data_IF_102369863526
#
_entry.id   IF_102369863526
#
_cell.length_a   1.000
_cell.length_b   1.000
_cell.length_c   1.000
_cell.angle_alpha   90.00
_cell.angle_beta   90.00
_cell.angle_gamma   90.00
#
_symmetry.space_group_name_H-M   'P 1'
#
loop_
_entity.id
_entity.type
_entity.pdbx_description
1 polymer ?
#
# COMPACT_ATOMS: atom_id res chain seq x y z
N UNK A 1 24.14 16.30 9.37
CA UNK A 1 22.83 14.93 9.67
C UNK A 1 22.78 14.46 9.10
N UNK A 2 21.76 13.15 9.73
CA UNK A 2 21.63 11.57 8.68
C UNK A 2 20.26 12.25 8.12
N UNK A 3 19.67 12.19 6.71
CA UNK A 3 18.23 11.90 5.87
C UNK A 3 17.52 11.00 6.78
N UNK A 4 16.29 11.13 6.79
CA UNK A 4 15.65 10.07 7.57
C UNK A 4 14.78 9.82 6.21
N UNK A 5 14.37 8.54 5.72
CA UNK A 5 13.46 8.36 4.71
C UNK A 5 11.99 8.21 5.20
N UNK A 6 11.01 8.54 4.57
CA UNK A 6 9.58 8.53 5.31
C UNK A 6 9.19 7.83 4.50
N UNK A 7 9.41 6.97 3.17
CA UNK A 7 8.62 5.96 2.36
C UNK A 7 8.63 4.72 3.32
N UNK A 8 7.13 4.15 2.57
CA UNK A 8 6.29 3.76 3.67
C UNK A 8 5.79 1.50 2.90
N UNK A 9 5.74 1.04 3.54
CA UNK A 9 6.04 -0.36 3.18
C UNK A 9 5.07 -0.99 1.81
N UNK A 10 3.65 0.07 1.42
CA UNK A 10 3.29 -0.09 0.54
C UNK A 10 3.66 0.60 -0.64
N UNK A 11 4.04 1.82 -0.46
CA UNK A 11 4.98 2.89 -1.24
C UNK A 11 6.06 1.98 -1.98
N UNK A 12 6.89 0.96 -1.28
CA UNK A 12 7.80 0.06 -1.45
C UNK A 12 7.50 -1.28 -2.21
N UNK A 13 6.18 -1.52 -1.93
CA UNK A 13 5.55 -3.01 -2.67
C UNK A 13 5.14 -2.25 -4.36
N UNK A 14 4.52 -0.87 -4.35
CA UNK A 14 4.37 -0.78 -5.49
C UNK A 14 5.03 0.27 -6.25
N UNK A 15 6.17 0.09 -6.03
CA UNK A 15 7.45 1.01 -6.03
C UNK A 15 7.08 2.35 -6.23
N UNK A 16 5.86 2.92 -5.43
CA UNK A 16 5.47 4.41 -5.96
C UNK A 16 6.41 5.05 -5.40
N UNK A 17 7.50 5.26 -5.96
CA UNK A 17 8.40 6.33 -5.12
C UNK A 17 9.31 6.51 -6.14
N UNK A 18 10.42 7.50 -6.91
CA UNK A 18 11.49 7.78 -7.38
C UNK A 18 12.99 6.79 -7.17
N UNK A 19 13.13 6.60 -8.12
CA UNK A 19 14.34 5.77 -7.59
C UNK A 19 15.55 6.81 -7.52
N UNK A 20 16.21 6.53 -6.29
CA UNK A 20 17.37 7.35 -6.19
C UNK A 20 16.85 8.74 -6.11
N UNK A 21 15.38 9.02 -5.63
CA UNK A 21 14.73 10.31 -5.12
C UNK A 21 14.41 9.59 -3.57
N UNK A 22 13.36 9.97 -3.30
CA UNK A 22 12.49 9.63 -2.36
C UNK A 22 12.38 8.54 -1.45
N UNK A 23 13.15 7.60 -2.41
CA UNK A 23 12.77 6.04 -2.35
C UNK A 23 14.50 5.66 -1.50
N UNK A 24 15.34 6.74 -1.31
CA UNK A 24 16.97 6.97 -0.49
C UNK A 24 16.76 8.05 0.66
N UNK A 25 17.52 7.18 1.63
CA UNK A 25 18.22 7.94 3.33
C UNK A 25 19.43 7.16 3.50
N UNK A 26 19.42 7.64 4.48
CA UNK A 26 20.52 6.42 5.32
C UNK A 26 19.75 6.24 6.12
N UNK A 27 18.01 6.43 7.02
CA UNK A 27 17.35 5.44 7.81
C UNK A 27 16.06 5.47 6.90
N UNK A 28 15.15 4.48 6.41
CA UNK A 28 14.16 4.19 6.71
C UNK A 28 13.12 3.79 7.53
N UNK A 29 12.52 4.96 8.20
CA UNK A 29 11.88 4.82 9.48
C UNK A 29 10.22 3.80 9.70
N UNK A 30 10.29 4.30 8.08
CA UNK A 30 8.34 3.85 7.84
C UNK A 30 8.47 2.30 7.06
N UNK A 31 9.92 2.28 6.42
CA UNK A 31 9.78 0.93 5.66
C UNK A 31 9.44 -0.35 5.77
N UNK A 32 8.85 -1.07 7.09
CA UNK A 32 7.87 -1.74 7.41
C UNK A 32 6.35 -1.61 7.98
N UNK A 33 6.22 0.00 7.81
CA UNK A 33 4.95 0.16 7.81
C UNK A 33 4.02 0.38 6.94
N UNK A 34 2.56 -0.52 7.10
CA UNK A 34 1.51 -0.23 5.48
C UNK A 34 1.48 0.87 5.51
N UNK A 35 0.80 1.48 4.20
CA UNK A 35 -0.16 2.65 4.09
C UNK A 35 -1.49 2.91 5.26
N UNK A 36 -2.28 1.75 5.08
CA UNK A 36 -3.09 1.30 5.88
C UNK A 36 -2.95 1.62 7.88
N UNK A 37 -1.46 1.29 8.47
CA UNK A 37 -1.38 1.35 9.33
C UNK A 37 -0.83 2.58 9.86
N UNK A 38 -0.15 3.88 8.92
CA UNK A 38 0.03 4.90 9.11
C UNK A 38 -0.63 5.59 9.36
N UNK A 39 -1.99 5.99 9.78
CA UNK A 39 -3.03 6.64 9.54
C UNK A 39 -3.54 5.95 11.04
N UNK A 40 -3.82 4.69 11.84
CA UNK A 40 -3.72 4.43 12.66
C UNK A 40 -2.64 4.67 13.93
N UNK A 41 -1.23 4.75 13.63
CA UNK A 41 -0.31 5.40 14.03
C UNK A 41 -0.92 7.05 14.76
N UNK A 42 -0.78 7.37 13.14
CA UNK A 42 -1.01 8.74 13.99
C UNK A 42 -1.68 9.36 14.71
N UNK A 43 -3.39 8.67 14.31
CA UNK A 43 -4.21 8.70 15.23
C UNK A 43 -4.39 7.95 16.88
N UNK A 44 -3.36 7.27 16.73
CA UNK A 44 -3.36 7.11 18.14
C UNK A 44 -2.13 8.03 19.12
N UNK A 45 -1.01 8.14 18.56
CA UNK A 45 -0.14 9.29 19.18
C UNK A 45 -1.05 10.53 19.22
N UNK A 46 -1.93 10.97 18.32
CA UNK A 46 -2.81 12.56 18.78
C UNK A 46 -3.59 12.17 19.15
N UNK A 47 -4.37 10.92 20.05
CA UNK A 47 -5.10 10.66 21.28
C UNK A 47 -4.15 11.37 22.21
N UNK A 48 -2.85 11.23 22.36
CA UNK A 48 -1.62 11.05 23.52
C UNK A 48 -1.17 12.48 23.83
N UNK A 49 -1.74 13.73 22.51
CA UNK A 49 -1.00 14.61 23.00
C UNK A 49 -2.26 16.17 22.84
N UNK A 50 -1.43 17.01 23.49
CA UNK A 50 -2.10 18.56 24.04
C UNK A 50 -3.12 19.05 22.45
N UNK A 51 -3.98 20.00 22.89
CA UNK A 51 -4.94 20.68 21.76
C UNK A 51 -4.28 20.82 20.21
N UNK A 52 -3.39 22.11 19.98
CA UNK A 52 -3.23 22.25 19.34
C UNK A 52 -2.36 20.84 17.84
N UNK A 53 -1.30 20.20 18.70
CA UNK A 53 -0.65 19.20 17.93
C UNK A 53 -1.56 18.35 17.66
N UNK A 54 -2.85 17.68 19.02
CA UNK A 54 -4.21 16.89 18.24
C UNK A 54 -4.74 17.11 17.07
N UNK A 55 -5.08 18.37 17.22
CA UNK A 55 -5.70 19.11 16.16
C UNK A 55 -5.19 18.92 14.69
N UNK A 56 -3.83 19.10 15.26
CA UNK A 56 -3.10 19.15 13.23
C UNK A 56 -2.96 17.92 13.29
N UNK A 57 -2.70 16.78 13.85
CA UNK A 57 -2.25 15.31 13.32
C UNK A 57 -3.97 15.10 13.00
N UNK A 58 -4.89 15.08 13.14
CA UNK A 58 -5.98 14.74 13.30
C UNK A 58 -6.54 15.37 11.69
N UNK A 59 -6.12 16.61 11.40
CA UNK A 59 -6.08 17.17 10.37
C UNK A 59 -5.03 16.96 9.22
N UNK A 60 -4.14 16.52 9.81
CA UNK A 60 -3.38 15.67 8.40
C UNK A 60 -3.68 14.26 8.32
N UNK A 61 -4.69 13.71 9.01
CA UNK A 61 -5.07 12.39 8.51
C UNK A 61 -6.39 12.50 7.58
N UNK A 62 -7.15 13.43 8.23
CA UNK A 62 -8.78 13.89 7.26
C UNK A 62 -8.05 14.58 6.00
N UNK A 63 -6.69 14.94 5.45
CA UNK A 63 -6.45 15.27 4.30
C UNK A 63 -6.58 14.26 3.23
N UNK A 64 -7.04 14.13 2.32
CA UNK A 64 -6.85 12.83 1.57
C UNK A 64 -5.11 12.66 0.79
N UNK A 65 -4.86 11.53 0.29
CA UNK A 65 -3.85 11.30 -0.08
C UNK A 65 -3.52 11.75 -1.72
N UNK A 66 -2.86 12.95 -2.14
CA UNK A 66 -2.32 13.33 -3.44
C UNK A 66 -0.91 13.11 -3.59
N UNK A 67 -0.91 13.09 -5.36
CA UNK A 67 0.91 13.16 -5.71
C UNK A 67 1.06 14.83 -5.32
N UNK A 68 2.39 14.91 -4.05
CA UNK A 68 3.24 15.86 -4.00
C UNK A 68 3.01 17.25 -5.00
N UNK A 69 3.30 16.42 -6.53
CA UNK A 69 4.15 17.77 -7.26
C UNK A 69 2.84 18.23 -8.69
N UNK A 70 1.52 17.63 -8.02
CA UNK A 70 0.17 18.17 -9.30
C UNK A 70 0.41 19.34 -8.57
N UNK A 71 0.17 20.51 -8.99
CA UNK A 71 -0.79 21.71 -8.45
C UNK A 71 -2.02 21.43 -8.38
N UNK A 72 -2.75 21.84 -7.00
CA UNK A 72 -4.00 21.91 -7.19
C UNK A 72 -4.93 22.44 -8.12
N UNK A 73 -6.26 21.77 -8.62
CA UNK A 73 -6.70 22.61 -9.38
C UNK A 73 -7.37 23.92 -9.53
N UNK A 74 -7.79 24.55 -10.29
CA UNK A 74 -8.21 25.86 -10.26
C UNK A 74 -8.99 26.64 -9.33
N UNK A 75 -9.72 25.53 -8.93
CA UNK A 75 -11.06 25.67 -7.58
C UNK A 75 -9.98 25.17 -6.26
N UNK A 76 -8.54 25.11 -6.43
CA UNK A 76 -8.07 24.90 -5.23
C UNK A 76 -8.57 23.51 -4.74
N UNK A 77 -8.94 22.64 -5.11
CA UNK A 77 -9.37 20.82 -4.67
C UNK A 77 -8.11 20.33 -5.40
N UNK A 78 -7.99 19.08 -4.74
CA UNK A 78 -6.90 17.99 -4.98
C UNK A 78 -6.72 17.81 -6.60
N UNK A 79 -6.26 18.10 -7.55
CA UNK A 79 -6.35 17.38 -8.78
C UNK A 79 -6.39 15.98 -9.22
N UNK A 80 -5.70 15.18 -8.23
CA UNK A 80 -5.57 13.58 -8.38
C UNK A 80 -5.73 13.06 -6.81
N UNK A 81 -6.67 12.23 -7.08
CA UNK A 81 -5.84 11.10 -5.84
C UNK A 81 -5.07 10.09 -6.01
N UNK A 82 -4.25 9.68 -4.89
CA UNK A 82 -2.77 8.54 -5.66
C UNK A 82 -4.02 7.32 -5.87
N UNK A 83 -4.92 6.65 -5.08
CA UNK A 83 -5.74 5.28 -5.31
C UNK A 83 -6.50 5.74 -6.23
N UNK A 84 -7.18 7.24 -7.35
CA UNK A 84 -7.09 6.60 -8.24
C UNK A 84 -6.62 6.26 -9.35
N UNK A 85 -5.21 6.64 -9.20
CA UNK A 85 -4.27 6.00 -10.14
C UNK A 85 -3.44 4.77 -9.78
N UNK A 86 -3.28 4.06 -8.67
CA UNK A 86 -2.53 3.01 -8.30
C UNK A 86 -3.33 2.07 -7.39
N UNK A 87 -4.59 2.19 -7.16
CA UNK A 87 -5.36 1.51 -6.93
C UNK A 87 -5.82 1.93 -5.22
N UNK A 88 -6.43 0.81 -4.40
CA UNK A 88 -6.58 1.11 -3.08
C UNK A 88 -5.59 0.73 -1.95
N UNK A 89 -5.05 1.10 -1.52
CA UNK A 89 -3.96 0.56 -0.17
C UNK A 89 -4.63 -0.85 0.35
N UNK A 90 -5.98 -0.49 0.65
CA UNK A 90 -6.29 -1.43 1.56
C UNK A 90 -6.07 -2.97 0.60
N UNK A 91 -6.51 -2.86 -0.58
CA UNK A 91 -6.52 -3.69 -1.45
C UNK A 91 -4.89 -4.16 -1.50
N UNK A 92 -3.88 -3.60 -1.89
CA UNK A 92 -2.73 -3.52 -2.05
C UNK A 92 -1.88 -4.45 -0.41
N UNK A 93 -2.32 -4.10 0.72
CA UNK A 93 -1.90 -4.17 2.03
C UNK A 93 -2.07 -5.78 2.33
N UNK A 94 -3.71 -6.03 2.15
CA UNK A 94 -4.09 -7.23 2.16
C UNK A 94 -3.37 -8.09 1.25
N UNK A 95 -3.38 -7.65 -0.11
CA UNK A 95 -2.78 -8.89 -1.17
C UNK A 95 -1.00 -8.88 -1.04
N UNK A 96 -0.61 -7.83 -0.45
CA UNK A 96 0.82 -7.86 0.29
C UNK A 96 0.96 -8.77 1.18
N UNK A 97 -0.10 -8.49 2.52
CA UNK A 97 0.25 -9.31 3.57
C UNK A 97 0.22 -11.12 3.07
N UNK A 98 -0.74 -11.42 2.54
CA UNK A 98 -1.24 -12.77 2.52
C UNK A 98 -0.37 -13.48 1.46
N UNK A 99 0.22 -12.57 0.62
CA UNK A 99 1.31 -13.23 -0.42
C UNK A 99 2.49 -13.61 0.35
N UNK A 100 3.15 -12.57 0.61
CA UNK A 100 4.48 -12.63 1.64
C UNK A 100 4.32 -13.54 3.01
N UNK A 101 3.10 -13.40 4.00
CA UNK A 101 3.24 -14.32 5.04
C UNK A 101 2.99 -15.67 4.94
N UNK A 102 1.75 -16.02 3.74
CA UNK A 102 1.13 -17.19 3.85
C UNK A 102 1.53 -17.84 2.17
N UNK A 103 2.15 -17.00 1.01
CA UNK A 103 2.19 -17.45 0.09
C UNK A 103 1.31 -18.18 -0.85
N UNK A 104 0.18 -17.34 -1.28
CA UNK A 104 -1.25 -17.64 -1.28
C UNK A 104 -1.07 -16.86 -2.72
N UNK A 105 -1.78 -17.66 -3.76
CA UNK A 105 -2.00 -16.78 -5.24
C UNK A 105 -3.23 -16.10 -5.37
N UNK A 106 -3.16 -15.44 -6.08
CA UNK A 106 -4.47 -14.16 -6.46
C UNK A 106 -5.84 -15.13 -6.05
N UNK A 107 -5.99 -16.00 -6.78
CA UNK A 107 -7.62 -16.46 -6.43
C UNK A 107 -7.99 -16.61 -5.22
N UNK A 108 -7.27 -17.32 -4.38
CA UNK A 108 -7.55 -17.32 -2.72
C UNK A 108 -7.79 -16.07 -1.91
N UNK A 109 -6.51 -15.17 -2.91
CA UNK A 109 -6.41 -13.91 -2.10
C UNK A 109 -7.81 -12.96 -2.61
N UNK A 110 -8.03 -13.07 -3.38
CA UNK A 110 -9.16 -12.28 -3.72
C UNK A 110 -10.49 -12.93 -3.25
N UNK A 111 -11.09 -14.42 -3.32
CA UNK A 111 -11.73 -14.95 -2.15
C UNK A 111 -11.74 -14.08 -0.97
N UNK A 112 -10.43 -13.94 -0.74
CA UNK A 112 -10.32 -13.86 1.00
C UNK A 112 -10.86 -12.48 1.35
N UNK A 113 -10.34 -11.85 0.42
CA UNK A 113 -10.63 -10.39 0.24
C UNK A 113 -11.89 -10.02 0.17
N UNK A 114 -12.70 -11.01 -1.35
CA UNK A 114 -14.14 -10.13 -1.44
C UNK A 114 -15.36 -10.71 -0.02
N UNK A 115 -14.69 -11.68 0.64
CA UNK A 115 -15.49 -12.56 1.65
C UNK A 115 -15.74 -11.89 2.74
N UNK A 116 -14.11 -11.04 3.16
CA UNK A 116 -13.97 -10.35 4.04
C UNK A 116 -15.01 -8.95 3.98
N UNK A 117 -15.54 -8.34 3.06
CA UNK A 117 -16.00 -7.38 2.56
C UNK A 117 -17.71 -7.48 2.51
N UNK A 118 -17.64 -8.95 1.88
CA UNK A 118 -19.34 -9.35 2.26
C UNK A 118 -19.73 -9.55 3.70
N UNK A 119 -18.98 -10.10 4.57
CA UNK A 119 -19.28 -10.31 5.98
C UNK A 119 -19.41 -8.74 6.64
N UNK A 120 -18.53 -8.23 6.34
CA UNK A 120 -18.53 -6.58 6.77
C UNK A 120 -19.69 -5.78 6.09
N UNK A 121 -20.18 -6.13 5.11
CA UNK A 121 -21.44 -5.38 4.56
C UNK A 121 -22.38 -6.02 5.12
N UNK A 122 -22.61 -7.05 5.45
CA UNK A 122 -23.69 -7.75 5.80
C UNK A 122 -23.72 -7.19 7.14
N UNK A 123 -22.77 -6.97 7.75
CA UNK A 123 -22.91 -6.49 9.48
C UNK A 123 -23.06 -5.37 9.34
N UNK A 124 -23.02 -4.27 8.74
CA UNK A 124 -23.24 -3.51 8.65
C UNK A 124 -24.55 -2.83 7.77
N UNK A 125 -25.53 -3.89 7.89
CA UNK A 125 -26.70 -3.63 7.20
C UNK A 125 -26.41 -3.27 5.52
N UNK A 126 -25.61 -3.67 5.12
CA UNK A 126 -25.47 -3.10 3.65
C UNK A 126 -26.10 -4.42 2.78
N UNK A 127 -25.81 -3.62 1.46
CA UNK A 127 -26.05 -4.62 0.46
C UNK A 127 -25.13 -5.10 -0.04
N UNK A 128 -24.65 -6.36 0.03
CA UNK A 128 -22.85 -7.18 -0.73
C UNK A 128 -22.90 -6.98 -2.02
N UNK A 129 -23.59 -7.55 -3.30
CA UNK A 129 -24.35 -7.16 -4.31
C UNK A 129 -23.74 -5.72 -5.06
N UNK A 130 -23.29 -5.00 -4.43
CA UNK A 130 -22.58 -3.33 -4.51
C UNK A 130 -21.37 -3.66 -4.36
N UNK A 131 -20.58 -4.76 -3.82
CA UNK A 131 -19.32 -4.94 -3.94
C UNK A 131 -18.71 -4.92 -5.44
N UNK A 132 -17.71 -4.03 -5.63
CA UNK A 132 -17.19 -3.78 -7.14
C UNK A 132 -16.10 -4.90 -7.01
N UNK A 133 -16.49 -6.06 -7.40
CA UNK A 133 -15.62 -7.35 -7.45
C UNK A 133 -14.25 -6.71 -8.93
N UNK A 134 -14.48 -6.26 -9.70
CA UNK A 134 -14.05 -5.35 -10.87
C UNK A 134 -13.24 -4.65 -10.45
N UNK A 135 -13.49 -3.59 -9.49
CA UNK A 135 -12.07 -3.11 -9.29
C UNK A 135 -11.60 -3.48 -8.51
N UNK A 136 -11.91 -4.65 -7.51
CA UNK A 136 -10.53 -5.22 -6.67
C UNK A 136 -9.92 -6.12 -7.62
N UNK A 137 -10.46 -6.85 -8.55
CA UNK A 137 -9.13 -7.11 -9.65
C UNK A 137 -8.69 -6.29 -10.37
N UNK A 138 -8.91 -5.53 -10.70
CA UNK A 138 -8.30 -4.32 -11.60
C UNK A 138 -6.99 -3.51 -10.53
N UNK A 139 -7.01 -3.32 -8.84
CA UNK A 139 -6.21 -3.25 -8.05
C UNK A 139 -5.27 -4.12 -7.87
N UNK A 140 -5.86 -5.41 -7.79
CA UNK A 140 -4.66 -6.47 -7.14
C UNK A 140 -3.97 -6.94 -9.10
N UNK A 141 -3.90 -6.36 -9.95
CA UNK A 141 -3.57 -6.66 -11.52
C UNK A 141 -2.46 -5.56 -11.30
N UNK A 142 -2.81 -4.38 -10.87
CA UNK A 142 -2.13 -3.15 -10.61
C UNK A 142 -1.12 -3.82 -9.74
N UNK A 143 -1.20 -3.91 -8.32
CA UNK A 143 -0.78 -4.59 -7.26
C UNK A 143 0.71 -5.59 -8.01
N UNK A 144 0.30 -6.60 -8.43
CA UNK A 144 1.34 -7.87 -9.38
C UNK A 144 2.18 -7.39 -10.30
N UNK A 145 1.79 -6.77 -11.34
CA UNK A 145 2.39 -5.90 -12.05
C UNK A 145 3.27 -5.36 -11.85
N UNK A 146 3.21 -4.45 -10.69
CA UNK A 146 4.34 -3.22 -10.07
C UNK A 146 5.06 -4.21 -9.09
N UNK A 147 4.51 -4.71 -8.19
CA UNK A 147 5.47 -5.65 -7.22
C UNK A 147 6.33 -6.29 -7.91
N UNK A 148 5.73 -6.93 -8.98
CA UNK A 148 7.20 -7.68 -9.50
C UNK A 148 8.02 -6.31 -10.60
N UNK A 149 7.71 -5.93 -11.51
CA UNK A 149 8.26 -4.76 -11.93
C UNK A 149 8.84 -3.66 -11.03
N UNK A 150 8.88 -3.69 -10.21
CA UNK A 150 9.16 -2.43 -9.42
C UNK A 150 10.84 -2.69 -7.99
N UNK A 151 10.57 -4.40 -8.34
CA UNK A 151 11.44 -5.07 -7.79
C UNK A 151 12.75 -4.49 -7.29
N UNK A 152 13.57 -3.99 -8.52
CA UNK A 152 15.10 -3.37 -8.31
C UNK A 152 15.28 -2.32 -7.52
N UNK A 153 13.78 -1.33 -7.18
CA UNK A 153 14.30 -0.46 -6.39
C UNK A 153 14.12 -0.99 -5.27
N UNK A 154 13.49 -1.96 -4.70
CA UNK A 154 13.90 -2.74 -2.92
C UNK A 154 15.39 -3.29 -3.20
N UNK A 155 15.72 -3.59 -4.22
CA UNK A 155 17.56 -4.54 -4.48
C UNK A 155 18.53 -3.12 -3.76
N UNK A 156 18.49 -2.10 -3.47
CA UNK A 156 19.12 -1.19 -2.93
C UNK A 156 18.87 -0.20 -2.11
N UNK A 157 17.63 -0.72 -0.89
CA UNK A 157 17.20 0.11 -0.12
C UNK A 157 18.06 0.56 1.13
N UNK A 158 17.36 1.57 1.66
CA UNK A 158 18.14 2.01 3.32
C UNK A 158 18.03 0.93 4.16
N UNK A 159 18.79 1.36 5.28
CA UNK A 159 18.52 0.62 6.25
C UNK A 159 17.26 1.09 6.86
N UNK A 160 16.36 0.20 7.95
CA UNK A 160 15.42 0.02 8.21
C UNK A 160 15.01 -0.87 9.00
N UNK A 161 13.73 -0.90 10.17
CA UNK A 161 13.29 -1.75 10.98
C UNK A 161 12.31 -2.47 10.74
N UNK A 162 12.30 -3.76 10.99
CA UNK A 162 10.61 -4.69 10.35
C UNK A 162 10.05 -4.29 11.80
N UNK A 163 8.98 -4.24 11.63
CA UNK A 163 8.18 -3.49 12.62
C UNK A 163 7.27 -4.86 12.69
N UNK A 164 6.20 -5.18 11.67
CA UNK A 164 5.11 -6.22 11.32
C UNK A 164 5.40 -7.71 11.23
N UNK A 165 4.83 -8.36 10.17
CA UNK A 165 5.07 -9.49 10.34
C UNK A 165 5.46 -9.78 9.20
N UNK A 166 5.77 -9.23 8.27
CA UNK A 166 6.18 -8.90 7.10
C UNK A 166 6.91 -7.68 6.97
N UNK A 167 8.24 -7.82 5.71
CA UNK A 167 9.29 -6.44 5.42
C UNK A 167 9.54 -7.17 4.39
N UNK A 168 10.20 -5.57 3.37
CA UNK A 168 10.80 -5.89 1.81
C UNK A 168 12.28 -5.75 1.56
N UNK A 169 12.68 -5.84 2.56
CA UNK A 169 14.43 -5.95 3.11
C UNK A 169 14.67 -7.21 1.82
N UNK A 170 15.70 -6.56 1.20
CA UNK A 170 16.07 -7.82 0.32
C UNK A 170 17.65 -8.65 1.27
N UNK A 171 17.56 -7.94 2.14
CA UNK A 171 18.22 -8.80 3.09
C UNK A 171 17.77 -9.28 4.68
N UNK A 172 16.19 -9.27 4.26
CA UNK A 172 15.30 -9.60 5.31
C UNK A 172 14.67 -10.96 5.01
N UNK A 173 12.89 -10.48 4.68
CA UNK A 173 12.33 -11.60 4.64
C UNK A 173 12.27 -11.79 3.27
N UNK A 174 12.47 -10.50 2.60
CA UNK A 174 11.91 -10.77 0.60
C UNK A 174 13.19 -10.59 -0.41
N UNK A 175 13.25 -12.04 -0.51
CA UNK A 175 14.74 -12.13 -1.86
C UNK A 175 13.82 -12.58 -3.09
N UNK A 176 13.76 -11.81 -3.91
CA UNK A 176 13.29 -11.85 -5.39
C UNK A 176 14.42 -11.21 -6.61
N UNK A 177 14.79 -11.75 -7.44
CA UNK A 177 15.02 -11.65 -8.33
C UNK A 177 14.32 -10.30 -9.24
N UNK A 178 15.41 -9.02 -9.68
CA UNK A 178 14.85 -7.36 -10.15
C UNK A 178 14.34 -7.92 -11.43
N UNK A 179 14.74 -9.13 -12.37
CA UNK A 179 14.28 -9.36 -13.52
C UNK A 179 12.87 -10.34 -13.50
N UNK A 180 12.38 -10.57 -12.27
CA UNK A 180 11.12 -12.32 -12.02
C UNK A 180 9.87 -11.36 -13.00
N UNK A 181 9.65 -12.42 -13.27
CA UNK A 181 8.28 -12.73 -13.95
C UNK A 181 6.88 -12.55 -13.78
N UNK A 182 6.11 -11.63 -13.40
CA UNK A 182 4.69 -11.22 -12.58
C UNK A 182 3.80 -12.36 -13.76
N UNK A 183 4.52 -12.73 -14.88
CA UNK A 183 2.83 -13.91 -15.83
C UNK A 183 1.92 -14.67 -15.39
N UNK A 184 2.84 -15.84 -14.41
CA UNK A 184 1.91 -16.61 -13.43
C UNK A 184 0.69 -16.45 -12.67
N UNK A 185 1.13 -15.48 -12.11
CA UNK A 185 0.28 -14.50 -11.18
C UNK A 185 -1.06 -13.74 -12.07
N UNK A 186 -0.75 -13.13 -13.14
CA UNK A 186 -1.44 -12.30 -13.58
C UNK A 186 -2.82 -13.22 -14.55
N UNK A 187 -1.98 -14.48 -15.35
CA UNK A 187 -2.60 -15.54 -15.75
C UNK A 187 -3.97 -16.10 -14.41
N UNK A 188 -3.71 -16.21 -13.43
CA UNK A 188 -4.22 -17.05 -12.60
C UNK A 188 -5.34 -15.82 -12.15
N UNK A 189 -4.81 -14.63 -11.80
CA UNK A 189 -5.96 -13.50 -11.94
C UNK A 189 -7.11 -13.55 -13.01
N UNK A 190 -6.54 -13.33 -14.41
CA UNK A 190 -7.38 -13.43 -15.13
C UNK A 190 -8.51 -14.63 -15.29
N UNK A 191 -8.46 -15.90 -14.94
CA UNK A 191 -9.11 -16.43 -14.49
C UNK A 191 -10.47 -16.28 -13.79
N UNK A 192 -10.16 -15.18 -12.89
CA UNK A 192 -11.39 -14.63 -12.20
C UNK A 192 -12.40 -13.98 -12.39
N UNK A 193 -11.42 -13.28 -13.78
CA UNK A 193 -12.82 -11.62 -14.55
C UNK A 193 -13.03 -12.64 -15.34
N UNK A 194 -12.99 -13.83 -15.96
CA UNK A 194 -13.81 -14.38 -17.03
C UNK A 194 -15.07 -15.22 -15.70
#
# INVERSE_FOLDING_TARGET
GIVVGTGDLSELALGWCTYNGDQMSMYGVNASIPKTLVRGIVKSYAKKQEDAIKETLLDICDTPISPELLPPNPDGTIAQKTEEVIGSYAVHDFVLYYMLRYGFGPKKIFELYVNSLELQTVREGGNPEKIDKQRIGKDMKTFYKRFFTQQFKRSCMPDGIKVGSVSLSPRGDWRMPSDASAEIWLKELAMIEE
#
